data_IF_043771324799
#
_entry.id   IF_043771324799
#
_cell.length_a   1.000
_cell.length_b   1.000
_cell.length_c   1.000
_cell.angle_alpha   90.00
_cell.angle_beta   90.00
_cell.angle_gamma   90.00
#
_symmetry.space_group_name_H-M   'P 1'
#
loop_
_entity.id
_entity.type
_entity.pdbx_description
1 polymer ?
#
# COMPACT_ATOMS: atom_id res chain seq x y z
N UNK A 1 -10.31 -4.79 16.42
CA UNK A 1 -9.08 -4.27 15.48
C UNK A 1 -9.14 -5.02 14.15
N UNK A 2 -9.34 -4.15 12.99
CA UNK A 2 -9.41 -4.83 11.91
C UNK A 2 -8.29 -4.09 11.15
N UNK A 3 -7.52 -5.35 10.57
CA UNK A 3 -5.94 -5.00 10.10
C UNK A 3 -6.58 -5.04 8.69
N UNK A 4 -5.98 -3.65 7.86
CA UNK A 4 -6.71 -3.53 6.63
C UNK A 4 -5.15 -3.99 5.57
N UNK A 5 -5.50 -5.10 4.84
CA UNK A 5 -4.16 -5.54 4.20
C UNK A 5 -4.58 -6.03 2.71
N UNK A 6 -3.63 -5.46 1.46
CA UNK A 6 -4.09 -6.06 0.47
C UNK A 6 -4.46 -7.83 0.25
N UNK A 7 -5.01 -8.15 -0.11
CA UNK A 7 -5.14 -9.45 -0.85
C UNK A 7 -3.95 -10.12 -1.20
N UNK A 8 -3.62 -11.24 -0.65
CA UNK A 8 -1.75 -11.63 -0.92
C UNK A 8 -2.78 -12.77 -2.33
N UNK A 9 -2.14 -12.56 -3.28
CA UNK A 9 -2.46 -13.39 -4.76
C UNK A 9 -1.54 -14.43 -5.02
N UNK A 10 -0.48 -14.55 -4.05
CA UNK A 10 0.44 -15.47 -4.00
C UNK A 10 0.16 -16.81 -2.89
N UNK A 11 1.30 -17.99 -3.42
CA UNK A 11 0.30 -19.20 -2.24
C UNK A 11 0.75 -19.23 -1.05
N UNK A 12 1.70 -18.26 -0.17
CA UNK A 12 1.62 -17.88 0.82
C UNK A 12 0.84 -17.49 1.85
N UNK A 13 0.48 -18.36 2.98
CA UNK A 13 -0.48 -18.07 3.51
C UNK A 13 -0.06 -17.38 4.72
N UNK A 14 -1.24 -17.08 5.48
CA UNK A 14 -0.99 -16.01 6.83
C UNK A 14 0.07 -14.56 6.51
N UNK A 15 0.39 -14.32 5.36
CA UNK A 15 1.10 -13.17 4.91
C UNK A 15 -0.19 -11.93 4.11
N UNK A 16 0.56 -10.69 4.63
CA UNK A 16 0.12 -9.82 3.79
C UNK A 16 0.93 -8.77 3.15
N UNK A 17 0.51 -8.00 2.29
CA UNK A 17 1.08 -6.62 1.71
C UNK A 17 1.16 -5.59 2.22
N UNK A 18 1.25 -4.84 3.21
CA UNK A 18 0.68 -3.41 3.89
C UNK A 18 1.29 -2.31 2.85
N UNK A 19 0.55 -1.26 2.86
CA UNK A 19 1.02 0.01 1.92
C UNK A 19 0.93 1.24 3.06
N UNK A 20 1.92 1.57 2.83
CA UNK A 20 1.91 2.97 3.88
C UNK A 20 1.75 4.42 3.04
N UNK A 21 1.33 5.47 3.44
CA UNK A 21 2.33 6.64 2.89
C UNK A 21 3.57 7.00 3.62
N UNK A 22 4.23 7.42 2.22
CA UNK A 22 5.80 7.90 2.98
C UNK A 22 5.96 8.51 3.65
N UNK A 23 5.11 9.84 3.37
CA UNK A 23 4.95 11.06 4.57
C UNK A 23 4.27 10.89 5.88
N UNK A 24 3.52 10.51 6.20
CA UNK A 24 2.60 10.03 7.28
C UNK A 24 2.78 8.81 8.04
N UNK A 25 3.33 8.20 7.26
CA UNK A 25 3.35 6.50 7.62
C UNK A 25 1.86 5.67 8.14
N UNK A 26 0.85 6.71 7.45
CA UNK A 26 -0.30 6.23 7.63
C UNK A 26 -0.76 4.85 6.69
N UNK A 27 -1.35 3.58 7.59
CA UNK A 27 -1.94 2.46 6.72
C UNK A 27 -2.37 2.68 5.31
N UNK A 28 -2.19 2.34 4.02
CA UNK A 28 -3.17 2.50 3.00
C UNK A 28 -3.86 1.07 2.70
N UNK A 29 -4.93 1.66 3.04
CA UNK A 29 -6.13 -0.02 2.98
C UNK A 29 -6.90 0.25 1.70
N UNK A 30 -7.21 -0.97 1.25
CA UNK A 30 -8.36 -0.98 0.02
C UNK A 30 -9.62 0.69 0.38
N UNK A 31 -9.43 1.81 -0.43
CA UNK A 31 -10.57 2.38 -0.69
C UNK A 31 -9.84 3.91 0.28
N UNK A 32 -8.70 4.01 0.82
CA UNK A 32 -8.02 5.04 1.24
C UNK A 32 -7.85 6.00 0.17
N UNK A 33 -7.63 7.23 0.65
CA UNK A 33 -7.48 8.23 -0.56
C UNK A 33 -6.55 9.13 0.60
N UNK A 34 -5.41 10.12 -0.69
CA UNK A 34 -4.14 10.74 -0.42
C UNK A 34 -4.69 11.98 -0.80
N UNK A 35 -4.10 13.03 -0.45
CA UNK A 35 -4.81 14.43 -1.49
C UNK A 35 -2.87 15.10 -1.44
N UNK A 36 -2.65 15.17 -2.74
CA UNK A 36 -1.11 15.01 -2.73
C UNK A 36 -1.57 16.90 -3.64
N UNK A 37 -0.43 17.50 -2.86
CA UNK A 37 -0.20 19.23 -3.51
C UNK A 37 0.93 18.79 -4.78
N UNK A 38 0.19 19.86 -5.45
CA UNK A 38 1.23 20.24 -6.49
C UNK A 38 2.00 21.30 -6.94
N UNK A 39 3.72 20.57 -6.70
CA UNK A 39 4.74 21.67 -6.82
C UNK A 39 3.98 22.15 -8.15
N UNK A 40 4.20 23.90 -8.05
CA UNK A 40 3.49 24.58 -9.29
C UNK A 40 5.03 25.28 -10.00
N UNK A 41 6.17 24.78 -9.31
CA UNK A 41 7.43 25.03 -10.31
C UNK A 41 7.70 23.53 -10.93
N UNK A 42 7.59 22.26 -11.12
CA UNK A 42 7.85 21.11 -11.67
C UNK A 42 6.59 20.78 -12.37
N UNK A 43 5.61 21.15 -11.79
CA UNK A 43 3.92 20.98 -12.17
C UNK A 43 3.85 19.09 -12.34
N UNK A 44 4.61 18.80 -10.94
CA UNK A 44 4.02 17.51 -10.53
C UNK A 44 3.84 17.34 -9.46
N UNK A 45 3.00 16.11 -8.97
CA UNK A 45 2.74 15.74 -7.54
C UNK A 45 3.09 14.35 -7.39
N UNK A 46 3.79 14.27 -6.49
CA UNK A 46 3.82 12.52 -5.94
C UNK A 46 3.65 12.34 -4.99
N UNK A 47 3.65 10.80 -5.15
CA UNK A 47 3.17 10.07 -4.21
C UNK A 47 4.41 9.05 -3.41
N UNK A 48 4.88 9.39 -2.72
CA UNK A 48 5.55 9.01 -1.92
C UNK A 48 4.89 7.24 -0.67
N UNK A 49 5.52 6.38 -1.25
CA UNK A 49 4.63 5.35 -0.31
C UNK A 49 5.86 4.24 0.18
N UNK A 50 5.42 3.52 1.22
CA UNK A 50 6.20 2.63 2.00
C UNK A 50 5.65 1.04 1.67
N UNK A 51 6.37 -0.04 1.36
CA UNK A 51 5.77 -1.17 1.75
C UNK A 51 6.48 -2.48 2.23
N UNK A 52 5.51 -2.90 3.54
CA UNK A 52 5.86 -4.05 4.57
C UNK A 52 5.47 -5.09 4.22
N UNK A 53 6.32 -6.47 4.35
CA UNK A 53 5.48 -7.54 4.28
C UNK A 53 4.87 -7.97 5.91
N UNK A 54 3.46 -8.33 6.13
CA UNK A 54 3.25 -8.11 7.53
C UNK A 54 3.23 -9.92 7.31
N UNK A 55 3.41 -10.97 8.42
CA UNK A 55 3.40 -11.93 8.66
C UNK A 55 2.83 -12.12 10.17
N UNK A 56 2.05 -12.82 9.87
CA UNK A 56 0.78 -13.21 10.96
C UNK A 56 1.35 -14.47 12.10
N UNK A 57 2.10 -15.46 11.27
CA UNK A 57 2.59 -16.88 11.47
C UNK A 57 3.59 -17.50 11.19
N UNK A 58 4.47 -18.10 11.32
CA UNK A 58 6.02 -18.74 10.34
C UNK A 58 5.01 -19.21 9.13
N UNK A 59 6.02 -19.11 8.24
CA UNK A 59 5.30 -19.71 6.79
C UNK A 59 6.58 -19.43 6.15
N UNK A 60 6.89 -20.84 5.38
CA UNK A 60 7.77 -21.50 4.65
C UNK A 60 8.14 -20.44 3.46
N UNK A 61 9.13 -20.74 2.53
CA UNK A 61 9.62 -19.48 1.83
C UNK A 61 8.84 -20.28 0.35
N UNK A 62 7.56 -19.45 0.47
CA UNK A 62 6.44 -19.42 -0.65
C UNK A 62 6.32 -18.00 -1.63
N UNK A 63 5.71 -17.63 -2.39
CA UNK A 63 5.35 -16.48 -3.29
C UNK A 63 4.71 -15.86 -2.41
N UNK A 64 4.76 -14.44 -2.08
CA UNK A 64 4.25 -13.52 -1.78
C UNK A 64 3.71 -12.41 -2.84
N UNK A 65 2.64 -12.51 -3.53
CA UNK A 65 1.96 -11.30 -4.67
C UNK A 65 0.70 -10.56 -4.26
N UNK A 66 1.01 -8.76 -4.82
CA UNK A 66 0.13 -8.51 -4.39
C UNK A 66 -0.25 -7.30 -5.52
N UNK A 67 -1.32 -6.56 -5.58
CA UNK A 67 -1.85 -5.98 -6.64
C UNK A 67 -2.54 -4.40 -6.04
N UNK A 68 -1.90 -3.12 -6.76
CA UNK A 68 -2.70 -2.23 -6.53
C UNK A 68 -3.24 -1.17 -7.59
N UNK A 69 -4.44 -1.20 -7.19
CA UNK A 69 -5.16 0.04 -8.06
C UNK A 69 -4.89 1.55 -7.75
N UNK A 70 -4.49 2.77 -8.38
CA UNK A 70 -4.90 4.02 -7.95
C UNK A 70 -5.50 4.16 -9.11
N UNK A 71 -6.31 5.49 -8.08
CA UNK A 71 -7.52 5.94 -9.36
C UNK A 71 -7.18 7.43 -8.79
N UNK A 72 -7.31 8.37 -9.89
CA UNK A 72 -6.54 9.69 -9.55
C UNK A 72 -7.79 10.51 -9.82
N UNK A 73 -8.22 11.51 -8.95
CA UNK A 73 -8.73 13.02 -9.47
C UNK A 73 -8.45 13.99 -9.50
N UNK A 74 -8.74 14.98 -10.07
CA UNK A 74 -8.04 16.24 -10.30
C UNK A 74 -9.50 17.23 -9.68
N UNK A 75 -9.03 18.24 -8.89
CA UNK A 75 -9.49 18.82 -7.94
C UNK A 75 -9.25 20.27 -8.55
#
# INVERSE_FOLDING_TARGET
MACHFMLNLGSAPYVGIQIADGDTHQTLGPGSRVTLAVDNTSKTATLSSGQQVVQHRPNGCRPNQGAMQLDFTYQ
#
